data_IF_477942031776
#
_entry.id   IF_477942031776
#
_cell.length_a   1.000
_cell.length_b   1.000
_cell.length_c   1.000
_cell.angle_alpha   90.00
_cell.angle_beta   90.00
_cell.angle_gamma   90.00
#
_symmetry.space_group_name_H-M   'P 1'
#
loop_
_entity.id
_entity.type
_entity.pdbx_description
1 polymer ?
#
# COMPACT_ATOMS: atom_id res chain seq x y z
N UNK A 1 -5.39 2.68 9.43
CA UNK A 1 -5.94 1.35 10.52
C UNK A 1 -6.89 0.58 9.28
N UNK A 2 -6.48 -1.31 9.41
CA UNK A 2 -7.76 -1.60 8.64
C UNK A 2 -8.48 -2.02 9.76
N UNK A 3 -9.71 -2.15 9.38
CA UNK A 3 -10.42 -2.75 10.33
C UNK A 3 -11.81 -3.76 9.27
N UNK A 4 -12.12 -5.03 9.67
CA UNK A 4 -13.00 -5.48 9.62
C UNK A 4 -13.88 -5.53 10.12
N UNK A 5 -15.86 -5.34 9.08
CA UNK A 5 -16.94 -5.58 9.80
C UNK A 5 -17.71 -6.38 9.39
N UNK A 6 -18.09 -7.29 10.70
CA UNK A 6 -18.76 -9.05 10.37
C UNK A 6 -20.46 -8.78 9.95
N UNK A 7 -20.75 -7.95 10.21
CA UNK A 7 -22.10 -6.95 10.67
C UNK A 7 -22.55 -6.67 11.26
N UNK A 8 -21.68 -7.23 12.45
CA UNK A 8 -22.09 -7.11 14.53
C UNK A 8 -20.66 -6.28 14.65
N UNK A 9 -19.49 -6.16 14.89
CA UNK A 9 -18.70 -6.62 15.52
C UNK A 9 -17.52 -6.10 14.49
N UNK A 10 -16.31 -4.86 15.38
CA UNK A 10 -15.53 -4.34 14.22
C UNK A 10 -14.41 -5.65 15.09
N UNK A 11 -13.58 -5.46 13.69
CA UNK A 11 -11.88 -6.09 14.23
C UNK A 11 -10.68 -5.68 13.81
N UNK A 12 -10.44 -4.89 14.60
CA UNK A 12 -8.89 -4.26 14.50
C UNK A 12 -7.99 -5.07 13.65
N UNK A 13 -7.54 -5.09 12.46
CA UNK A 13 -6.07 -5.93 11.86
C UNK A 13 -4.72 -5.21 12.12
N UNK A 14 -4.38 -3.86 12.67
CA UNK A 14 -3.64 -3.28 12.07
C UNK A 14 -2.68 -2.96 13.67
N UNK A 15 -2.92 -3.92 14.66
CA UNK A 15 -2.60 -3.42 15.98
C UNK A 15 -2.22 -4.83 17.00
N UNK A 16 -0.27 -5.32 16.54
CA UNK A 16 -0.04 -5.85 17.87
C UNK A 16 1.35 -5.09 17.73
N UNK A 17 2.36 -5.03 16.81
CA UNK A 17 3.70 -4.64 16.76
C UNK A 17 4.08 -3.52 16.49
N UNK A 18 3.72 -2.30 16.76
CA UNK A 18 4.40 -0.96 16.46
C UNK A 18 5.23 -0.89 15.44
N UNK A 19 4.91 -1.66 14.51
CA UNK A 19 5.76 -1.19 13.21
C UNK A 19 5.38 -0.85 11.78
N UNK A 20 5.34 -0.03 11.05
CA UNK A 20 5.26 0.22 9.57
C UNK A 20 3.58 0.59 8.90
N UNK A 21 3.58 2.44 8.61
CA UNK A 21 2.18 2.81 8.77
C UNK A 21 1.07 1.98 9.18
N UNK A 22 0.39 3.33 10.05
CA UNK A 22 -1.36 3.26 10.16
C UNK A 22 -2.06 3.91 9.22
N UNK A 23 -1.11 4.42 8.16
CA UNK A 23 -2.45 5.25 7.24
C UNK A 23 -2.60 4.39 5.79
N UNK A 24 -4.02 3.72 5.54
CA UNK A 24 -4.01 3.30 4.79
C UNK A 24 -4.63 4.55 3.57
N UNK A 25 -4.43 4.14 2.21
CA UNK A 25 -4.89 4.95 1.62
C UNK A 25 -6.06 4.96 0.76
N UNK A 26 -6.13 3.20 0.36
CA UNK A 26 -6.66 2.47 -0.93
C UNK A 26 -6.73 0.84 -0.18
N UNK A 27 -7.69 0.42 -0.59
CA UNK A 27 -8.23 -1.26 -0.75
C UNK A 27 -8.95 -1.61 -1.83
N UNK A 28 -8.10 -2.58 -2.33
CA UNK A 28 -8.21 -4.08 -3.53
C UNK A 28 -8.31 -4.96 -3.06
N UNK A 29 -9.15 -6.03 -3.49
CA UNK A 29 -8.76 -7.22 -3.84
C UNK A 29 -8.85 -7.61 -5.21
N UNK A 30 -7.37 -8.88 -5.44
CA UNK A 30 -7.11 -9.52 -6.31
C UNK A 30 -8.18 -10.82 -6.74
N UNK A 31 -7.58 -11.15 -7.95
CA UNK A 31 -8.48 -12.27 -8.40
C UNK A 31 -8.00 -13.59 -7.62
N UNK A 32 -7.54 -13.79 -6.52
CA UNK A 32 -7.00 -14.82 -5.76
C UNK A 32 -7.41 -13.82 -4.34
N UNK A 33 -8.30 -13.77 -4.43
CA UNK A 33 -8.89 -13.41 -2.82
C UNK A 33 -7.78 -12.25 -1.99
N UNK A 34 -7.28 -12.09 -1.89
CA UNK A 34 -6.16 -11.43 -1.52
C UNK A 34 -6.61 -10.27 -1.02
N UNK A 35 -6.31 -9.44 -0.27
CA UNK A 35 -6.92 -8.11 0.22
C UNK A 35 -5.14 -7.19 -0.21
N UNK A 36 -5.09 -6.46 -0.71
CA UNK A 36 -4.50 -5.11 -0.85
C UNK A 36 -4.83 -3.33 -0.75
N UNK A 37 -3.99 -2.87 0.39
CA UNK A 37 -3.55 -1.77 1.23
C UNK A 37 -2.61 -1.05 0.52
N UNK A 38 -3.10 -0.01 0.12
CA UNK A 38 -1.90 0.90 -0.46
C UNK A 38 -1.58 2.19 0.76
N UNK A 39 0.01 1.99 1.45
CA UNK A 39 0.09 2.60 2.65
C UNK A 39 0.86 3.66 2.48
N UNK A 40 1.30 4.39 3.25
CA UNK A 40 2.64 5.59 3.44
C UNK A 40 3.69 5.23 2.86
N UNK A 41 3.85 3.32 3.12
CA UNK A 41 5.53 2.86 2.96
C UNK A 41 5.11 1.66 2.01
N UNK A 42 4.63 1.84 0.93
CA UNK A 42 3.93 0.76 -0.15
C UNK A 42 3.00 0.49 -0.11
N UNK A 43 3.04 -1.41 -0.25
CA UNK A 43 1.94 -2.06 -0.24
C UNK A 43 1.62 -3.14 1.07
N UNK A 44 0.79 -3.35 1.37
CA UNK A 44 0.54 -4.33 2.40
C UNK A 44 -0.53 -5.37 1.93
N UNK A 45 -0.44 -6.76 1.75
CA UNK A 45 -0.94 -7.78 1.26
C UNK A 45 -1.54 -8.58 2.24
N UNK A 46 -2.96 -8.70 2.30
CA UNK A 46 -3.39 -9.99 3.27
C UNK A 46 -3.91 -10.97 2.40
N UNK A 47 -3.52 -12.48 2.62
CA UNK A 47 -3.66 -13.40 2.21
C UNK A 47 -5.44 -14.36 2.84
N UNK A 48 -6.23 -13.79 4.15
CA UNK A 48 -6.92 -14.43 4.95
C UNK A 48 -6.09 -14.94 5.81
N UNK A 49 -4.62 -14.93 6.16
CA UNK A 49 -4.05 -15.60 6.74
C UNK A 49 -3.15 -14.65 7.64
N UNK A 50 -1.95 -14.17 7.27
CA UNK A 50 -1.40 -12.93 7.39
C UNK A 50 -1.01 -12.14 6.27
N UNK A 51 -0.30 -10.74 7.36
CA UNK A 51 -0.14 -9.70 6.49
C UNK A 51 1.42 -9.27 6.17
N UNK A 52 1.62 -9.32 4.85
CA UNK A 52 3.13 -9.08 4.48
C UNK A 52 2.98 -7.48 3.71
N UNK A 53 4.35 -7.36 4.03
CA UNK A 53 4.44 -5.55 3.35
C UNK A 53 5.33 -5.99 2.31
N UNK A 54 5.13 -5.25 1.14
CA UNK A 54 6.00 -5.33 -0.54
C UNK A 54 5.97 -3.65 -0.44
N UNK A 55 7.59 -3.41 -0.01
CA UNK A 55 8.06 -2.34 -0.38
C UNK A 55 7.94 -1.67 -1.37
N UNK A 56 7.84 -0.34 -2.17
CA UNK A 56 8.14 0.02 -3.71
C UNK A 56 9.81 0.31 -3.99
N UNK A 57 10.46 0.23 -4.90
CA UNK A 57 11.42 0.05 -5.45
C UNK A 57 12.07 1.15 -5.43
N UNK A 58 11.50 2.40 -4.92
CA UNK A 58 11.96 4.34 -5.07
C UNK A 58 12.85 4.39 -3.60
N UNK A 59 13.97 4.74 -3.14
CA UNK A 59 14.50 4.69 -2.44
C UNK A 59 15.41 5.72 -2.02
N UNK A 60 15.38 6.99 -3.15
CA UNK A 60 15.89 8.34 -3.18
C UNK A 60 15.08 9.41 -2.71
N UNK A 61 14.85 9.81 -1.90
CA UNK A 61 13.91 10.73 -1.48
C UNK A 61 14.94 12.11 -1.22
N UNK A 62 15.72 12.14 -1.69
CA UNK A 62 16.43 13.60 -1.88
C UNK A 62 16.56 13.89 -3.19
N UNK A 63 16.34 13.43 -4.18
CA UNK A 63 16.19 13.71 -6.06
C UNK A 63 15.09 14.16 -6.59
N UNK A 64 14.20 14.13 -6.02
CA UNK A 64 12.51 14.54 -6.06
C UNK A 64 12.59 15.90 -5.66
N UNK A 65 12.86 17.06 -6.58
CA UNK A 65 12.67 18.45 -6.67
C UNK A 65 12.37 19.35 -4.75
N UNK A 66 12.30 19.18 -3.46
CA UNK A 66 11.92 19.15 -3.14
C UNK A 66 12.26 19.33 -1.27
N UNK A 67 13.95 19.47 -0.88
CA UNK A 67 14.84 20.68 -0.03
C UNK A 67 13.94 21.47 0.50
N UNK A 68 13.48 22.19 -0.52
CA UNK A 68 12.71 23.92 -0.61
C UNK A 68 11.54 24.33 -0.93
N UNK A 69 10.68 23.31 -1.86
CA UNK A 69 9.27 23.58 -2.13
C UNK A 69 8.02 23.02 -1.69
N UNK A 70 8.38 21.05 -1.39
CA UNK A 70 7.08 20.71 -0.71
C UNK A 70 7.58 19.66 0.08
N UNK A 71 8.51 19.79 1.10
CA UNK A 71 8.51 18.65 1.81
C UNK A 71 7.64 17.63 2.49
N UNK A 72 6.59 17.39 1.72
CA UNK A 72 5.35 16.47 2.35
C UNK A 72 5.47 15.21 1.86
N UNK A 73 5.94 15.17 0.26
CA UNK A 73 5.15 14.25 -0.43
C UNK A 73 6.53 13.03 0.01
N UNK A 74 5.50 11.49 0.35
CA UNK A 74 6.38 10.32 0.33
C UNK A 74 6.22 9.78 -1.10
N UNK A 75 7.40 9.69 -1.98
CA UNK A 75 7.48 8.57 -2.94
C UNK A 75 6.76 7.69 -2.96
N UNK A 76 7.53 6.42 -1.87
CA UNK A 76 6.79 5.77 -1.50
C UNK A 76 4.94 5.04 -1.04
N UNK A 77 4.42 6.04 -0.93
CA UNK A 77 3.28 6.38 -0.48
C UNK A 77 2.17 5.76 -1.76
N UNK A 78 1.81 4.68 -1.53
CA UNK A 78 0.99 3.99 -2.30
C UNK A 78 -0.52 4.56 -2.22
N UNK A 79 -1.04 5.75 -3.02
CA UNK A 79 -2.32 6.23 -2.60
C UNK A 79 -3.99 5.82 -3.64
N UNK A 80 -3.26 4.80 -4.43
CA UNK A 80 -4.23 4.54 -5.23
C UNK A 80 -3.92 3.08 -5.69
N UNK A 81 -4.49 2.23 -6.07
CA UNK A 81 -4.61 0.55 -6.45
C UNK A 81 -5.48 0.26 -7.31
N UNK A 82 -4.92 -0.31 -8.51
CA UNK A 82 -6.11 -0.80 -9.52
C UNK A 82 -5.75 -2.16 -9.66
N UNK A 83 -6.14 -3.25 -10.08
CA UNK A 83 -6.05 -4.68 -9.96
C UNK A 83 -6.48 -4.63 -11.83
N UNK A 84 -5.69 -5.33 -12.71
CA UNK A 84 -5.93 -5.57 -14.35
C UNK A 84 -6.20 -6.91 -14.38
N UNK A 85 -6.75 -7.41 -15.59
CA UNK A 85 -7.25 -8.06 -16.50
C UNK A 85 -6.24 -10.08 -15.72
N UNK A 86 -4.45 -8.92 -16.16
CA UNK A 86 -3.99 -10.24 -16.05
C UNK A 86 -3.72 -10.23 -14.35
N UNK A 87 -4.23 -10.06 -13.60
CA UNK A 87 -3.58 -9.80 -11.92
C UNK A 87 -2.82 -8.92 -11.55
N UNK A 88 -2.23 -8.21 -12.18
CA UNK A 88 -1.28 -6.81 -12.19
C UNK A 88 -1.79 -6.01 -11.00
N UNK A 89 -0.77 -5.34 -10.39
CA UNK A 89 -1.45 -4.44 -9.11
C UNK A 89 -0.63 -3.01 -9.74
N UNK A 90 -1.53 -1.96 -10.21
CA UNK A 90 -1.00 -1.06 -10.49
C UNK A 90 -1.26 -0.18 -9.21
N UNK A 91 -0.34 0.63 -9.02
CA UNK A 91 -0.04 1.61 -7.86
C UNK A 91 0.44 2.74 -8.82
N UNK A 92 -0.46 3.59 -8.11
CA UNK A 92 -0.16 5.39 -8.32
C UNK A 92 0.04 5.55 -6.82
N UNK A 93 1.48 6.84 -6.69
CA UNK A 93 2.03 7.18 -5.48
C UNK A 93 1.75 8.80 -5.13
N UNK A 94 1.90 9.25 -4.38
CA UNK A 94 1.94 10.88 -4.29
C UNK A 94 3.00 11.47 -5.40
N UNK A 95 3.66 10.66 -5.61
CA UNK A 95 5.48 11.86 -5.94
C UNK A 95 6.11 10.63 -7.24
N UNK A 96 6.25 9.65 -6.44
CA UNK A 96 7.29 8.73 -7.40
C UNK A 96 6.29 7.92 -8.66
N UNK A 97 5.39 8.71 -9.59
CA UNK A 97 4.32 8.31 -10.46
C UNK A 97 3.95 6.91 -10.20
N UNK A 98 3.88 5.66 -11.27
CA UNK A 98 3.09 4.87 -10.97
C UNK A 98 3.94 3.52 -11.07
N UNK A 99 3.52 2.55 -10.93
CA UNK A 99 4.42 1.38 -10.63
C UNK A 99 3.27 0.04 -11.17
N UNK A 100 3.99 -0.79 -11.75
CA UNK A 100 3.24 -2.09 -11.54
C UNK A 100 3.82 -3.45 -11.34
N UNK A 101 2.97 -3.57 -10.46
CA UNK A 101 3.70 -5.41 -9.39
C UNK A 101 2.58 -6.74 -10.09
N UNK A 102 3.70 -7.53 -10.63
CA UNK A 102 3.78 -8.68 -11.43
C UNK A 102 3.32 -9.69 -10.89
N UNK A 103 3.79 -10.04 -9.50
CA UNK A 103 3.68 -11.06 -8.34
C UNK A 103 5.23 -11.47 -8.99
N UNK A 104 6.26 -10.75 -9.24
CA UNK A 104 7.59 -11.44 -9.10
C UNK A 104 8.14 -10.23 -8.92
N UNK A 105 9.21 -10.53 -7.54
CA UNK A 105 10.56 -10.23 -7.29
C UNK A 105 11.00 -9.31 -8.24
#
# INVERSE_FOLDING_TARGET
GVFFFDGKTFTSYTKKDGRNSNQVFSIIEDNKNNLWFGTQNGLVKYNGKQFEHIPLPYQDTTSIWLDKVYPIINPNAAHSLAVDQNDNIWIGTAGGGAYKYDGKN
#
